data_IF_709926769939
#
_entry.id   IF_709926769939
#
_cell.length_a   1.000
_cell.length_b   1.000
_cell.length_c   1.000
_cell.angle_alpha   90.00
_cell.angle_beta   90.00
_cell.angle_gamma   90.00
#
_symmetry.space_group_name_H-M   'P 1'
#
loop_
_entity.id
_entity.type
_entity.pdbx_description
1 polymer ?
#
# COMPACT_ATOMS: atom_id res chain seq x y z
N UNK A 1 -5.44 -0.57 2.79
CA UNK A 1 -5.28 0.16 1.67
C UNK A 1 -4.83 -1.21 0.10
N UNK A 2 -5.95 -0.36 -0.80
CA UNK A 2 -5.86 -1.35 -2.44
C UNK A 2 -5.11 -1.07 -3.16
N UNK A 3 -4.28 -2.00 -3.50
CA UNK A 3 -3.37 -2.05 -4.90
C UNK A 3 -3.80 -2.48 -5.73
N UNK A 4 -3.24 -2.00 -6.85
CA UNK A 4 -3.43 -3.26 -8.48
C UNK A 4 -2.59 -3.82 -8.52
N UNK A 5 -2.72 -5.12 -8.58
CA UNK A 5 -2.09 -6.64 -8.87
C UNK A 5 -1.64 -6.39 -10.33
N UNK A 6 0.07 -6.31 -9.82
CA UNK A 6 0.53 -7.08 -11.04
C UNK A 6 1.46 -8.33 -11.03
N UNK A 7 1.30 -9.84 -11.90
CA UNK A 7 1.71 -10.74 -11.73
C UNK A 7 3.78 -10.79 -11.92
N UNK A 8 4.25 -11.20 -11.22
CA UNK A 8 5.70 -10.55 -11.33
C UNK A 8 5.92 -12.41 -10.80
N UNK A 9 7.32 -12.43 -11.87
CA UNK A 9 7.77 -13.72 -11.07
C UNK A 9 8.42 -13.81 -9.89
N UNK A 10 8.71 -14.76 -9.22
CA UNK A 10 9.22 -15.39 -7.53
C UNK A 10 8.07 -15.17 -6.88
N UNK A 11 8.16 -15.69 -5.80
CA UNK A 11 7.03 -15.74 -4.48
C UNK A 11 7.25 -15.11 -3.21
N UNK A 12 7.62 -13.55 -3.98
CA UNK A 12 7.37 -12.57 -2.85
C UNK A 12 6.64 -11.35 -3.09
N UNK A 13 5.97 -10.47 -2.40
CA UNK A 13 5.15 -9.51 -2.77
C UNK A 13 6.11 -8.36 -3.33
N UNK A 14 5.52 -7.25 -4.01
CA UNK A 14 6.85 -6.02 -4.59
C UNK A 14 5.85 -4.92 -4.42
N UNK A 15 5.83 -4.15 -3.76
CA UNK A 15 5.50 -2.73 -4.13
C UNK A 15 6.27 -1.74 -3.54
N UNK A 16 6.10 -0.26 -3.74
CA UNK A 16 6.87 0.78 -3.53
C UNK A 16 7.23 1.13 -2.41
N UNK A 17 8.41 1.28 -1.87
CA UNK A 17 9.15 1.40 -0.95
C UNK A 17 8.71 2.72 -0.17
N UNK A 18 8.06 3.77 -0.36
CA UNK A 18 7.41 4.87 -0.16
C UNK A 18 5.76 4.52 0.64
N UNK A 19 5.57 3.34 0.81
CA UNK A 19 4.05 2.94 0.72
C UNK A 19 4.66 1.95 2.17
N UNK A 20 5.86 1.55 2.46
CA UNK A 20 5.90 0.89 3.79
C UNK A 20 5.66 1.63 4.59
N UNK A 21 5.86 2.85 4.73
CA UNK A 21 5.06 3.43 6.49
C UNK A 21 3.90 3.45 6.76
N UNK A 22 3.08 3.46 5.90
CA UNK A 22 1.67 3.24 6.60
C UNK A 22 1.52 1.47 7.12
N UNK A 23 2.04 0.32 6.55
CA UNK A 23 1.76 -0.78 6.90
C UNK A 23 2.77 -0.78 8.18
N UNK A 24 3.34 -0.44 8.64
CA UNK A 24 4.62 -0.40 9.38
C UNK A 24 5.21 -1.80 9.49
N UNK A 25 5.71 -1.73 7.91
CA UNK A 25 6.67 -3.03 7.67
C UNK A 25 7.96 -2.33 6.97
N UNK A 26 8.80 -3.42 6.96
CA UNK A 26 10.11 -3.51 6.19
C UNK A 26 10.45 -4.40 4.88
N UNK A 27 12.20 -4.77 4.14
CA UNK A 27 12.37 -5.70 3.76
C UNK A 27 13.37 -6.78 4.33
N UNK A 28 13.05 -6.86 5.66
CA UNK A 28 13.46 -7.62 6.66
C UNK A 28 13.23 -9.32 6.75
N UNK A 29 11.71 -9.50 5.90
CA UNK A 29 11.74 -10.57 6.30
C UNK A 29 9.87 -10.97 6.55
N UNK A 30 9.05 -9.71 6.88
CA UNK A 30 7.33 -9.39 7.06
C UNK A 30 7.08 -10.07 6.04
N UNK A 31 5.79 -10.82 6.93
CA UNK A 31 4.51 -11.35 6.13
C UNK A 31 3.66 -10.55 5.63
N UNK A 32 3.00 -10.89 5.19
CA UNK A 32 1.67 -9.64 4.68
C UNK A 32 0.59 -10.39 4.11
N UNK A 33 -0.55 -9.66 4.39
CA UNK A 33 -1.81 -10.64 3.96
C UNK A 33 -2.21 -10.18 2.81
N UNK A 34 -2.71 -10.94 1.62
CA UNK A 34 -3.41 -10.30 0.57
C UNK A 34 -5.37 -10.85 0.47
N UNK A 35 -6.07 -10.05 0.41
CA UNK A 35 -7.38 -10.40 0.65
C UNK A 35 -7.76 -9.49 -1.27
N UNK A 36 -8.53 -11.03 -1.88
CA UNK A 36 -9.37 -10.22 -2.93
C UNK A 36 -10.87 -10.20 -3.18
N UNK A 37 -10.98 -9.02 -3.45
CA UNK A 37 -12.38 -8.66 -3.67
C UNK A 37 -13.07 -9.15 -4.18
N UNK A 38 -14.64 -10.39 -4.30
CA UNK A 38 -15.43 -11.23 -4.75
C UNK A 38 -16.41 -10.33 -5.37
N UNK A 39 -17.00 -9.16 -5.51
CA UNK A 39 -18.18 -8.38 -5.59
C UNK A 39 -17.67 -7.14 -6.19
N UNK A 40 -18.48 -6.77 -7.41
CA UNK A 40 -17.95 -5.46 -8.34
C UNK A 40 -17.96 -4.09 -7.40
N UNK A 41 -19.00 -4.47 -6.10
CA UNK A 41 -19.38 -3.28 -5.36
C UNK A 41 -18.56 -3.18 -4.36
N UNK A 42 -17.78 -4.59 -3.75
CA UNK A 42 -16.47 -4.60 -2.61
C UNK A 42 -15.38 -3.60 -3.43
N UNK A 43 -15.28 -4.34 -4.79
CA UNK A 43 -13.96 -3.97 -5.69
C UNK A 43 -13.38 -2.38 -5.79
N UNK A 44 -15.19 -2.11 -6.24
CA UNK A 44 -15.37 -0.62 -6.32
C UNK A 44 -14.86 0.51 -5.05
N UNK A 45 -15.58 0.04 -4.37
CA UNK A 45 -15.03 0.89 -2.42
C UNK A 45 -13.85 0.17 -2.53
N UNK A 46 -12.69 -0.72 -2.17
CA UNK A 46 -11.28 -0.50 -2.23
C UNK A 46 -10.63 0.16 -3.30
N UNK A 47 -11.64 0.70 -4.49
CA UNK A 47 -10.14 1.57 -5.57
C UNK A 47 -10.91 2.85 -4.69
N UNK A 48 -11.90 3.09 -4.67
CA UNK A 48 -12.15 4.65 -4.26
C UNK A 48 -11.85 4.90 -2.73
N UNK A 49 -12.01 4.01 -2.22
CA UNK A 49 -12.23 4.47 -0.33
C UNK A 49 -10.47 3.83 -0.09
N UNK A 50 -10.35 2.87 -0.27
CA UNK A 50 -9.11 1.86 0.47
C UNK A 50 -7.66 2.63 -0.57
N UNK A 51 -8.23 2.93 -1.96
CA UNK A 51 -6.62 3.42 -2.80
C UNK A 51 -5.60 4.02 -2.34
N UNK A 52 -4.44 3.74 -2.58
CA UNK A 52 -3.05 4.81 -1.79
C UNK A 52 -3.51 6.19 -2.12
N UNK A 53 -3.60 6.82 -3.35
CA UNK A 53 -4.35 7.98 -3.51
C UNK A 53 -5.02 8.65 -2.67
N UNK A 54 -5.83 8.16 -2.40
CA UNK A 54 -6.98 8.31 -1.42
C UNK A 54 -6.48 8.53 0.14
N UNK A 55 -5.23 8.11 0.65
CA UNK A 55 -4.80 7.46 1.81
C UNK A 55 -3.35 8.17 1.80
N UNK A 56 -2.76 9.27 1.08
CA UNK A 56 -1.93 9.73 1.33
C UNK A 56 -1.66 10.52 2.22
N UNK A 57 -2.26 11.15 2.98
CA UNK A 57 -2.42 12.16 4.04
C UNK A 57 -3.26 11.42 5.25
N UNK A 58 -2.71 11.18 6.42
CA UNK A 58 -3.81 10.77 7.33
C UNK A 58 -4.64 11.76 8.18
N UNK A 59 -5.94 11.40 8.31
CA UNK A 59 -6.69 11.90 8.70
C UNK A 59 -6.94 12.62 10.03
N UNK A 60 -6.29 12.01 11.04
CA UNK A 60 -5.66 12.29 12.57
C UNK A 60 -5.25 13.59 12.95
N UNK A 61 -3.96 14.17 11.72
CA UNK A 61 -3.50 15.04 12.09
C UNK A 61 -3.03 15.91 10.96
N UNK A 62 -3.19 15.12 9.32
CA UNK A 62 -3.24 15.85 8.48
C UNK A 62 -1.92 15.80 7.94
N UNK A 63 -0.95 14.99 8.66
CA UNK A 63 0.34 14.87 8.09
C UNK A 63 0.60 13.85 6.53
N UNK A 64 1.09 13.65 6.09
CA UNK A 64 1.71 13.00 4.67
C UNK A 64 2.15 11.53 5.44
N UNK A 65 1.60 10.52 5.32
CA UNK A 65 1.89 9.10 5.59
C UNK A 65 2.50 8.42 4.40
N UNK A 66 2.59 8.70 3.72
CA UNK A 66 3.41 8.90 2.09
C UNK A 66 4.57 9.23 1.77
N UNK A 67 5.62 8.80 1.20
CA UNK A 67 6.04 10.25 0.99
C UNK A 67 7.76 9.48 0.49
N UNK A 68 8.39 9.99 -0.05
CA UNK A 68 9.71 9.90 -0.05
C UNK A 68 10.74 8.92 1.22
N UNK A 69 11.55 8.21 0.73
CA UNK A 69 12.11 7.53 2.47
C UNK A 69 13.64 7.19 1.90
N UNK A 70 14.13 7.05 3.05
CA UNK A 70 15.73 6.49 2.58
C UNK A 70 16.32 6.97 1.33
N UNK A 71 16.73 6.19 0.75
CA UNK A 71 17.47 6.43 -0.41
C UNK A 71 17.21 7.62 -1.37
N UNK A 72 15.54 7.44 -1.17
CA UNK A 72 15.32 9.08 -2.28
C UNK A 72 15.47 10.72 -1.06
N UNK A 73 16.25 10.47 -0.03
CA UNK A 73 16.45 11.79 0.79
C UNK A 73 17.63 12.00 0.94
N UNK A 74 18.84 11.24 0.26
CA UNK A 74 20.08 11.48 0.31
C UNK A 74 20.49 12.12 -0.93
#
# INVERSE_FOLDING_TARGET
MALYAKVMPHRTFRFNECICSPFNADFDGDEMNLHLPQTEEAKAEALVLMGTKSNLVTPRNGEMIIGATQDFLT
#
